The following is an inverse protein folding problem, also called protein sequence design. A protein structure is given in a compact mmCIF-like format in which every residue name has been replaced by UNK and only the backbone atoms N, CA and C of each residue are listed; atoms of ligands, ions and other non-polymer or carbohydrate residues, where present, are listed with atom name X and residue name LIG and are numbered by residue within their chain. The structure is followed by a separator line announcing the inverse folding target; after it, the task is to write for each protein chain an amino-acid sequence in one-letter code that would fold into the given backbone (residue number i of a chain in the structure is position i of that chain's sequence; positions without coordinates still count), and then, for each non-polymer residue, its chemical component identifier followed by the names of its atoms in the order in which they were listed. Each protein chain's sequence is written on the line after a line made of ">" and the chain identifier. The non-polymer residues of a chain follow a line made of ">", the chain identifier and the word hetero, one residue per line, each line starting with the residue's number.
data_IF_200299784525
#
_entry.id   IF_200299784525
#
_cell.length_a   1.000
_cell.length_b   1.000
_cell.length_c   1.000
_cell.angle_alpha   90.00
_cell.angle_beta   90.00
_cell.angle_gamma   90.00
#
_symmetry.space_group_name_H-M   'P 1'
#
loop_
_entity.id
_entity.type
_entity.pdbx_description
1 polymer ?
#
# COMPACT_ATOMS: atom_id res chain seq x y z
N UNK A 1 -13.19 17.48 -32.32
CA UNK A 1 -12.68 16.14 -31.49
C UNK A 1 -13.59 14.94 -31.10
N UNK A 2 -12.43 13.91 -32.09
CA UNK A 2 -13.29 12.25 -30.94
C UNK A 2 -12.64 12.63 -29.57
N UNK A 3 -13.73 12.23 -28.75
CA UNK A 3 -13.98 12.26 -27.51
C UNK A 3 -12.54 10.71 -26.93
N UNK A 4 -11.39 10.95 -26.40
CA UNK A 4 -10.29 10.20 -25.76
C UNK A 4 -11.20 9.27 -25.38
N UNK A 5 -10.42 7.94 -25.57
CA UNK A 5 -10.75 6.72 -24.72
C UNK A 5 -10.52 6.61 -23.46
N UNK A 6 -11.41 6.41 -21.99
CA UNK A 6 -10.83 6.18 -20.84
C UNK A 6 -9.67 5.51 -20.50
N UNK A 7 -9.67 4.64 -21.12
CA UNK A 7 -8.43 3.82 -21.05
C UNK A 7 -7.09 4.14 -21.64
N UNK A 8 -6.95 5.33 -22.40
CA UNK A 8 -5.96 5.70 -23.30
C UNK A 8 -5.21 7.55 -22.22
N UNK A 9 -6.11 7.61 -21.36
CA UNK A 9 -5.88 8.58 -21.10
C UNK A 9 -5.77 8.25 -19.53
N UNK A 10 -5.80 6.96 -18.90
CA UNK A 10 -5.30 6.63 -17.64
C UNK A 10 -3.78 6.02 -18.46
N UNK A 11 -3.52 5.34 -19.65
CA UNK A 11 -2.72 5.22 -20.13
C UNK A 11 -1.64 6.41 -20.00
N UNK A 12 -1.89 7.29 -20.15
CA UNK A 12 -1.37 8.32 -20.38
C UNK A 12 -0.33 8.93 -19.14
N UNK A 13 -1.29 9.19 -18.39
CA UNK A 13 -0.52 9.39 -16.62
C UNK A 13 0.67 8.83 -16.26
N UNK A 14 0.80 6.93 -17.44
CA UNK A 14 1.75 6.48 -16.68
C UNK A 14 1.64 6.04 -14.88
N UNK A 15 2.26 4.71 -14.96
CA UNK A 15 2.02 4.15 -13.49
C UNK A 15 2.63 4.87 -12.27
N UNK A 16 1.76 4.83 -11.48
CA UNK A 16 2.21 5.90 -10.09
C UNK A 16 1.08 5.18 -8.78
N UNK A 17 0.81 6.00 -8.12
CA UNK A 17 0.54 6.11 -6.71
C UNK A 17 -1.07 4.75 -6.46
N UNK A 18 -1.29 5.18 -7.96
CA UNK A 18 -3.10 4.53 -8.06
C UNK A 18 -3.13 3.65 -9.19
N UNK A 19 -1.89 3.98 -9.91
CA UNK A 19 -2.47 2.98 -11.20
C UNK A 19 -0.72 1.91 -11.46
N UNK A 20 -1.39 1.05 -11.99
CA UNK A 20 -0.34 -0.33 -12.20
C UNK A 20 -0.87 -0.54 -13.73
N UNK A 21 0.72 -0.77 -14.88
CA UNK A 21 0.09 -1.71 -15.62
C UNK A 21 0.99 -3.13 -15.59
N UNK A 22 -0.10 -3.69 -15.97
CA UNK A 22 0.55 -5.34 -16.54
C UNK A 22 0.01 -5.47 -17.43
N UNK A 23 1.45 -6.32 -18.16
CA UNK A 23 1.25 -7.03 -19.39
C UNK A 23 0.38 -7.90 -19.67
N UNK A 24 0.14 -9.11 -18.84
CA UNK A 24 -0.51 -10.28 -18.58
C UNK A 24 -0.40 -10.99 -16.73
N UNK A 25 -1.23 -11.36 -16.25
CA UNK A 25 -1.02 -12.04 -14.85
C UNK A 25 -0.63 -13.72 -15.31
N UNK A 26 0.49 -13.51 -14.49
CA UNK A 26 1.18 -14.88 -15.10
C UNK A 26 1.77 -15.77 -13.62
N UNK A 27 1.33 -14.83 -12.32
CA UNK A 27 1.32 -15.42 -11.25
C UNK A 27 0.51 -14.79 -10.33
N UNK A 28 -0.37 -15.67 -9.21
CA UNK A 28 -1.59 -14.86 -8.99
C UNK A 28 -0.95 -14.47 -7.40
N UNK A 29 0.13 -14.69 -6.74
CA UNK A 29 1.12 -13.88 -5.94
C UNK A 29 1.39 -13.02 -5.64
N UNK A 30 2.16 -12.84 -7.29
CA UNK A 30 2.40 -11.36 -7.04
C UNK A 30 1.54 -10.31 -7.45
N UNK A 31 -0.03 -10.93 -8.07
CA UNK A 31 -1.05 -9.76 -8.14
C UNK A 31 -1.13 -9.72 -6.73
N UNK A 32 -1.28 -10.45 -6.14
CA UNK A 32 -1.91 -10.38 -4.27
C UNK A 32 -1.12 -9.91 -3.45
N UNK A 33 0.32 -9.12 -3.76
CA UNK A 33 1.34 -8.38 -3.67
C UNK A 33 0.92 -6.97 -3.56
N UNK A 34 0.31 -7.04 -4.99
CA UNK A 34 -0.16 -5.62 -5.19
C UNK A 34 -1.87 -5.26 -5.20
N UNK A 35 -2.39 -6.01 -4.71
CA UNK A 35 -3.84 -6.10 -3.77
C UNK A 35 -3.98 -5.32 -2.45
N UNK A 36 -3.01 -5.94 -2.17
CA UNK A 36 -2.49 -6.34 -1.05
C UNK A 36 -2.09 -4.19 -0.29
N UNK A 37 -0.80 -4.38 -1.36
CA UNK A 37 -0.55 -2.74 -1.18
C UNK A 37 -1.43 -1.64 -1.52
N UNK A 38 -2.62 -1.80 -2.10
CA UNK A 38 -3.10 -0.68 -2.79
C UNK A 38 -4.63 -0.88 -1.62
N UNK A 39 -4.56 -1.95 -1.14
CA UNK A 39 -5.77 -1.88 0.01
C UNK A 39 -5.19 -1.51 1.04
N UNK A 40 -4.15 -1.90 1.90
CA UNK A 40 -3.55 -0.74 2.80
C UNK A 40 -2.98 0.14 2.51
N UNK A 41 -3.29 1.47 1.47
CA UNK A 41 -2.91 2.54 1.06
C UNK A 41 -3.65 3.13 0.44
N UNK A 42 -4.11 3.92 -0.85
CA UNK A 42 -4.59 4.83 -0.96
C UNK A 42 -5.83 4.08 -1.95
N UNK A 43 -5.83 2.45 -2.27
CA UNK A 43 -6.54 2.21 -3.52
C UNK A 43 -5.51 2.91 -4.84
N UNK A 44 -5.94 1.69 -5.95
CA UNK A 44 -5.73 2.09 -7.27
C UNK A 44 -6.22 1.02 -8.39
N UNK A 45 -5.86 1.51 -9.33
CA UNK A 45 -6.32 0.09 -10.56
C UNK A 45 -5.43 -0.16 -11.11
N UNK A 46 -5.42 -1.71 -11.53
CA UNK A 46 -4.57 -2.33 -12.17
C UNK A 46 -5.53 -2.54 -13.70
N UNK A 47 -4.49 -2.11 -14.54
CA UNK A 47 -4.72 -1.98 -16.15
C UNK A 47 -3.97 -3.33 -16.64
N UNK A 48 -4.54 -4.30 -17.11
CA UNK A 48 -4.09 -5.77 -17.61
C UNK A 48 -4.35 -6.16 -18.97
N UNK A 49 -3.40 -6.46 -19.76
CA UNK A 49 -3.30 -6.04 -21.61
C UNK A 49 -2.36 -4.65 -21.95
N UNK A 50 -1.81 -4.17 -20.91
CA UNK A 50 -0.90 -2.79 -20.84
C UNK A 50 0.61 -2.93 -20.55
N UNK A 51 1.12 -2.78 -21.32
CA UNK A 51 3.16 -2.98 -20.65
C UNK A 51 3.50 -1.70 -20.52
N UNK A 52 4.03 -1.93 -19.80
CA UNK A 52 5.03 -0.99 -19.10
C UNK A 52 5.52 0.15 -20.05
N UNK A 53 5.37 0.59 -21.26
CA UNK A 53 5.63 1.65 -22.18
C UNK A 53 4.40 1.91 -22.46
N UNK A 54 3.43 1.79 -21.93
CA UNK A 54 1.74 1.79 -22.33
C UNK A 54 1.20 1.26 -23.11
N UNK A 55 1.81 0.62 -24.00
CA UNK A 55 1.53 -0.05 -25.23
C UNK A 55 0.15 -1.12 -24.86
N UNK A 56 -1.12 -1.15 -25.32
CA UNK A 56 -1.82 -2.05 -25.05
C UNK A 56 -1.61 -3.02 -26.04
N UNK A 57 -1.63 -4.44 -25.46
CA UNK A 57 -1.32 -5.59 -25.54
C UNK A 57 -2.83 -6.06 -26.08
N UNK A 58 -3.79 -5.83 -25.25
CA UNK A 58 -4.98 -6.63 -24.93
C UNK A 58 -4.86 -8.13 -23.84
N UNK A 59 -5.92 -8.34 -23.37
CA UNK A 59 -5.91 -9.76 -22.50
C UNK A 59 -7.03 -10.56 -23.88
N UNK A 60 -6.39 -11.92 -23.76
CA UNK A 60 -7.02 -12.75 -24.63
C UNK A 60 -8.10 -13.76 -24.38
N UNK A 61 -8.42 -13.90 -23.04
CA UNK A 61 -9.48 -14.92 -22.62
C UNK A 61 -10.00 -14.35 -21.09
N UNK A 62 -11.20 -14.97 -20.30
CA UNK A 62 -10.92 -14.95 -18.92
C UNK A 62 -9.95 -15.14 -17.73
N UNK A 63 -8.61 -16.03 -18.40
CA UNK A 63 -8.05 -16.54 -17.07
C UNK A 63 -7.09 -15.12 -16.39
N UNK A 64 -6.87 -14.07 -17.12
CA UNK A 64 -6.46 -12.89 -15.90
C UNK A 64 -7.42 -12.34 -14.94
N UNK A 65 -8.81 -11.77 -15.50
CA UNK A 65 -10.03 -12.10 -14.26
C UNK A 65 -9.55 -13.73 -13.14
N UNK A 66 -9.79 -14.44 -13.58
CA UNK A 66 -9.45 -16.13 -12.46
C UNK A 66 -8.36 -15.37 -12.12
N UNK A 67 -7.31 -15.18 -12.37
CA UNK A 67 -5.87 -15.19 -11.34
C UNK A 67 -5.95 -14.41 -10.85
N UNK A 68 -7.10 -12.92 -11.21
CA UNK A 68 -6.68 -12.19 -10.26
C UNK A 68 -7.64 -12.80 -9.00
N UNK A 69 -8.98 -12.77 -9.48
CA UNK A 69 -9.49 -13.31 -8.23
C UNK A 69 -8.93 -14.49 -7.79
N UNK A 70 -8.17 -15.69 -7.69
CA UNK A 70 -7.50 -16.42 -6.71
C UNK A 70 -6.53 -15.57 -5.95
N UNK A 71 -6.09 -14.44 -6.76
CA UNK A 71 -4.89 -13.06 -5.68
C UNK A 71 -5.75 -12.61 -4.56
N UNK A 72 -7.03 -12.69 -5.22
CA UNK A 72 -7.96 -11.50 -3.92
C UNK A 72 -8.50 -12.92 -2.51
N UNK A 73 -9.19 -14.06 -3.17
CA UNK A 73 -9.58 -15.00 -2.33
C UNK A 73 -8.50 -15.99 -1.78
N UNK A 74 -7.82 -15.95 -2.43
CA UNK A 74 -6.73 -17.21 -1.83
C UNK A 74 -4.96 -16.51 -1.33
N UNK A 75 -4.83 -15.49 -1.98
CA UNK A 75 -3.51 -15.34 -1.35
C UNK A 75 -3.52 -13.82 -0.31
N UNK A 76 -5.14 -13.63 -0.31
CA UNK A 76 -4.63 -12.18 0.48
C UNK A 76 -5.67 -12.65 1.93
N UNK A 77 -5.07 -12.13 2.81
CA UNK A 77 -5.49 -12.20 4.01
C UNK A 77 -5.92 -10.90 5.05
N UNK A 78 -6.75 -10.29 5.42
CA UNK A 78 -8.43 -10.93 5.00
C UNK A 78 -8.10 -10.57 3.29
N UNK A 79 -9.03 -11.28 2.74
CA UNK A 79 -9.28 -10.86 1.15
C UNK A 79 -9.81 -9.50 0.72
N UNK A 80 -8.65 -8.84 -0.04
CA UNK A 80 -9.22 -7.54 -1.07
C UNK A 80 -10.08 -7.73 -1.82
N UNK A 81 -11.76 -7.01 -1.80
CA UNK A 81 -12.48 -7.20 -2.74
C UNK A 81 -11.71 -6.34 -4.10
N UNK A 82 -12.69 -6.60 -5.12
CA UNK A 82 -11.93 -5.66 -6.83
C UNK A 82 -13.39 -5.46 -7.24
N UNK A 83 -13.22 -4.49 -8.06
CA UNK A 83 -14.35 -4.22 -9.14
C UNK A 83 -13.34 -4.92 -10.29
N UNK A 84 -13.89 -5.27 -11.77
CA UNK A 84 -13.56 -5.44 -13.00
C UNK A 84 -14.19 -4.96 -13.51
N UNK A 85 -13.44 -4.45 -14.99
CA UNK A 85 -14.50 -3.70 -15.96
C UNK A 85 -13.47 -4.45 -17.62
N UNK A 86 -14.13 -4.87 -18.20
CA UNK A 86 -13.45 -4.98 -19.72
C UNK A 86 -13.50 -3.71 -20.64
N UNK A 87 -12.49 -3.65 -21.66
CA UNK A 87 -12.72 -2.50 -22.23
C UNK A 87 -12.26 -2.44 -24.07
N UNK A 88 -12.59 -2.34 -24.69
CA UNK A 88 -12.78 -2.65 -25.98
C UNK A 88 -11.71 -1.15 -26.47
N UNK A 89 -10.51 -1.16 -26.48
CA UNK A 89 -9.78 -0.17 -27.03
C UNK A 89 -8.53 -0.45 -28.36
N UNK A 90 -9.36 -0.08 -29.43
CA UNK A 90 -8.75 -0.53 -30.81
C UNK A 90 -8.15 -1.35 -30.85
N UNK A 91 -9.59 -2.50 -30.96
CA UNK A 91 -9.70 -3.91 -31.12
C UNK A 91 -8.94 -5.04 -30.45
N UNK A 92 -8.58 -4.13 -28.94
CA UNK A 92 -8.07 -4.92 -28.36
C UNK A 92 -8.95 -4.98 -26.55
N UNK A 93 -9.15 -6.31 -25.90
CA UNK A 93 -9.61 -5.61 -24.82
C UNK A 93 -8.25 -5.56 -23.47
N UNK A 94 -8.51 -4.65 -22.46
CA UNK A 94 -8.02 -4.16 -21.94
C UNK A 94 -8.78 -4.19 -20.27
N UNK A 95 -8.08 -5.16 -19.47
CA UNK A 95 -8.88 -5.33 -18.35
C UNK A 95 -8.47 -4.77 -16.92
N UNK A 96 -9.62 -3.76 -16.83
CA UNK A 96 -9.24 -2.64 -15.52
C UNK A 96 -10.25 -3.40 -14.34
N UNK A 97 -8.95 -3.40 -13.07
CA UNK A 97 -8.94 -3.90 -12.19
C UNK A 97 -9.17 -2.66 -10.72
N UNK A 98 -10.13 -2.56 -10.52
CA UNK A 98 -10.08 -1.40 -9.12
C UNK A 98 -10.00 -2.10 -7.59
N UNK A 99 -8.99 -1.39 -6.55
CA UNK A 99 -9.19 -2.02 -5.56
C UNK A 99 -9.23 -0.26 -4.68
N UNK A 100 -10.39 -0.82 -3.98
CA UNK A 100 -10.70 0.76 -2.58
C UNK A 100 -9.79 0.31 -1.92
N UNK A 101 -9.15 1.95 -1.14
CA UNK A 101 -8.69 1.63 0.22
C UNK A 101 -9.40 1.00 0.74
N UNK A 102 -8.80 -0.21 2.04
CA UNK A 102 -9.25 -0.81 2.96
C UNK A 102 -9.36 -0.29 4.21
N UNK A 103 -10.36 -0.11 5.25
CA UNK A 103 -10.44 0.02 6.76
C UNK A 103 -9.93 -1.31 7.49
N UNK A 104 -9.98 -2.21 6.76
CA UNK A 104 -9.64 -3.66 7.11
C UNK A 104 -7.99 -4.17 7.10
N UNK A 105 -7.62 -2.81 7.46
CA UNK A 105 -5.90 -2.90 7.49
C UNK A 105 -4.93 -3.79 8.60
N UNK A 106 -4.68 -4.69 8.42
CA UNK A 106 -3.12 -4.60 6.90
C UNK A 106 -4.21 -6.15 6.56
N UNK A 107 -4.01 -5.95 5.14
CA UNK A 107 -4.10 -7.30 4.54
C UNK A 107 -2.49 -7.55 3.88
N UNK A 108 -2.46 -8.76 4.24
CA UNK A 108 -1.29 -9.66 3.85
C UNK A 108 -1.52 -10.70 2.50
N UNK A 109 -0.35 -10.91 2.11
CA UNK A 109 0.05 -11.78 0.95
C UNK A 109 1.43 -12.21 0.97
N UNK A 110 1.11 -13.26 0.18
CA UNK A 110 2.36 -14.36 0.47
C UNK A 110 3.85 -13.47 -0.25
N UNK A 111 5.31 -14.13 0.28
CA UNK A 111 6.42 -13.52 -0.42
C UNK A 111 6.55 -14.40 -0.91
N UNK A 112 8.09 -14.72 -1.18
CA UNK A 112 8.62 -15.84 -2.05
C UNK A 112 8.88 -17.16 -1.81
N UNK A 113 9.16 -16.94 -0.44
CA UNK A 113 9.22 -17.99 0.30
C UNK A 113 8.07 -18.72 1.68
N UNK A 114 6.72 -18.09 0.66
CA UNK A 114 5.38 -18.06 0.83
C UNK A 114 4.51 -17.69 2.59
N UNK A 115 5.73 -16.57 3.11
CA UNK A 115 5.23 -15.72 4.44
C UNK A 115 4.53 -14.68 4.08
N UNK A 116 2.85 -14.50 4.86
CA UNK A 116 2.38 -13.82 4.84
C UNK A 116 3.09 -12.56 4.58
N UNK A 117 3.11 -11.26 4.36
CA UNK A 117 3.08 -9.75 4.77
C UNK A 117 2.24 -9.35 4.22
N UNK A 118 2.59 -7.87 5.08
CA UNK A 118 1.74 -6.41 4.53
C UNK A 118 2.82 -5.52 3.80
N UNK A 119 2.55 -5.54 2.28
CA UNK A 119 2.78 -4.37 1.51
C UNK A 119 1.93 -3.18 1.57
N UNK A 120 2.76 -1.69 1.45
CA UNK A 120 1.81 -0.57 0.83
C UNK A 120 2.63 -0.23 -0.11
N UNK A 121 1.54 0.73 -1.17
CA UNK A 121 2.20 1.53 -2.34
C UNK A 121 3.03 2.60 -1.61
N UNK A 122 3.70 3.16 -2.66
CA UNK A 122 4.45 3.97 -2.72
C UNK A 122 5.07 4.33 -3.91
N UNK A 123 4.48 5.57 -4.85
CA UNK A 123 4.67 5.53 -6.66
C UNK A 123 4.47 3.99 -7.08
N UNK A 124 5.50 4.02 -7.70
CA UNK A 124 5.23 3.09 -8.58
C UNK A 124 5.29 1.41 -8.43
N UNK A 125 6.17 1.39 -6.91
CA UNK A 125 6.52 0.08 -6.37
C UNK A 125 5.95 -0.36 -4.84
N UNK A 126 5.52 -1.16 -5.01
CA UNK A 126 5.09 -2.43 -3.49
C UNK A 126 6.47 -2.53 -2.44
N UNK A 127 5.91 -1.88 -1.62
CA UNK A 127 7.23 -1.99 -0.38
C UNK A 127 6.52 -2.74 0.94
N UNK A 128 7.42 -2.96 1.43
CA UNK A 128 7.06 -3.92 2.51
C UNK A 128 7.07 -3.03 4.19
N UNK A 129 5.48 -3.38 4.51
CA UNK A 129 5.05 -2.36 5.74
C UNK A 129 5.72 -2.97 6.79
N UNK A 130 6.40 -2.09 7.90
CA UNK A 130 7.06 -2.83 8.92
C UNK A 130 6.58 -2.99 10.30
N UNK A 131 7.20 -2.89 11.52
CA UNK A 131 6.23 -3.33 12.29
C UNK A 131 5.35 -2.07 13.00
N UNK A 132 5.93 -1.23 12.92
CA UNK A 132 5.37 0.12 13.50
C UNK A 132 3.94 0.42 12.67
N UNK A 133 4.13 0.13 11.49
CA UNK A 133 2.77 0.30 10.76
C UNK A 133 1.90 -1.00 11.43
N UNK A 134 1.85 -2.29 10.88
CA UNK A 134 1.70 -3.97 11.22
C UNK A 134 1.32 -2.91 12.79
N UNK A 135 1.79 -3.05 14.12
CA UNK A 135 1.23 -2.49 15.12
C UNK A 135 0.09 -1.31 14.92
N UNK A 136 0.17 -0.28 14.46
CA UNK A 136 -0.70 0.53 14.65
C UNK A 136 -2.02 0.20 14.14
N UNK A 137 -1.85 -0.41 12.65
CA UNK A 137 -3.33 -0.52 12.44
C UNK A 137 -3.97 -1.83 13.03
N UNK A 138 -3.23 -2.79 13.51
CA UNK A 138 -3.99 -3.63 15.16
C UNK A 138 -4.80 -3.21 16.14
N UNK A 139 -3.77 -1.94 16.54
CA UNK A 139 -4.50 -0.64 17.86
C UNK A 139 -5.49 0.15 17.15
N UNK A 140 -5.65 -0.14 15.58
CA UNK A 140 -6.74 1.13 15.21
C UNK A 140 -8.14 0.22 15.56
N UNK A 141 -7.90 -1.23 15.12
CA UNK A 141 -8.77 -1.99 15.48
C UNK A 141 -9.75 -2.47 16.99
N UNK A 142 -8.64 -2.06 17.71
CA UNK A 142 -9.42 -2.01 19.05
C UNK A 142 -10.54 -1.38 19.38
N UNK A 143 -11.68 -1.45 20.18
CA UNK A 143 -12.17 -0.69 21.00
C UNK A 143 -12.17 -0.07 22.24
N UNK A 144 -10.96 -0.29 22.82
CA UNK A 144 -10.65 0.04 24.12
C UNK A 144 -9.70 2.09 23.67
N UNK A 145 -9.30 2.18 22.43
CA UNK A 145 -8.91 3.24 22.13
C UNK A 145 -7.82 3.05 21.83
N UNK A 146 -6.75 4.08 21.92
CA UNK A 146 -5.20 3.90 22.80
C UNK A 146 -5.02 4.99 23.30
N UNK A 147 -4.08 4.66 24.74
CA UNK A 147 -3.66 5.43 25.75
C UNK A 147 -2.35 6.14 25.82
N UNK A 148 -2.08 6.86 25.20
CA UNK A 148 -0.96 7.01 25.48
C UNK A 148 -0.23 8.34 26.22
N UNK A 149 0.49 7.83 27.47
CA UNK A 149 1.28 8.63 28.44
C UNK A 149 2.18 9.65 27.55
N UNK A 150 2.13 10.36 28.19
CA UNK A 150 3.03 11.76 27.65
C UNK A 150 4.14 11.31 28.31
N UNK A 151 5.31 11.24 28.15
CA UNK A 151 6.39 10.89 28.82
C UNK A 151 7.90 11.28 28.15
N UNK A 152 8.91 11.53 29.07
CA UNK A 152 10.02 12.12 28.21
C UNK A 152 10.57 11.74 26.60
N UNK A 153 10.52 10.25 26.58
CA UNK A 153 10.67 9.97 24.92
C UNK A 153 9.79 10.70 23.92
N UNK A 154 8.67 10.76 24.67
CA UNK A 154 7.27 11.33 23.57
C UNK A 154 7.83 12.95 23.50
N UNK A 155 7.57 13.68 24.83
CA UNK A 155 8.36 14.96 24.48
C UNK A 155 9.58 15.31 23.56
N UNK A 156 10.69 14.48 23.21
CA UNK A 156 11.89 14.45 22.68
C UNK A 156 11.13 14.03 21.36
N UNK A 157 10.73 13.21 21.13
CA UNK A 157 10.16 12.94 20.00
C UNK A 157 9.30 13.94 18.72
N UNK A 158 8.72 14.89 19.81
CA UNK A 158 7.94 16.29 19.55
C UNK A 158 8.77 16.73 18.91
N UNK A 159 9.79 17.62 20.14
CA UNK A 159 10.73 18.64 19.68
C UNK A 159 11.93 18.40 18.98
N UNK A 160 12.10 17.05 18.34
CA UNK A 160 12.83 16.76 17.52
C UNK A 160 11.88 16.91 16.01
N UNK A 161 10.59 16.79 16.08
CA UNK A 161 9.58 16.93 14.74
C UNK A 161 9.21 18.61 14.33
N UNK A 162 9.61 19.30 15.99
CA UNK A 162 9.46 20.73 15.32
C UNK A 162 10.75 21.41 14.63
N UNK A 163 11.77 20.87 14.21
CA UNK A 163 12.42 21.06 13.85
C UNK A 163 13.11 20.41 12.40
N UNK A 164 12.42 19.27 12.21
CA UNK A 164 13.36 18.11 11.11
C UNK A 164 11.66 17.52 10.75
N UNK A 165 11.77 17.32 9.66
CA UNK A 165 10.26 17.47 8.79
C UNK A 165 10.10 15.66 8.90
N UNK A 166 10.80 14.46 9.35
CA UNK A 166 10.56 13.20 10.24
C UNK A 166 11.73 12.82 10.83
N UNK A 167 11.32 11.49 11.27
CA UNK A 167 12.06 10.87 12.15
C UNK A 167 12.15 9.23 11.95
N UNK A 168 13.44 8.53 11.58
CA UNK A 168 13.42 6.87 11.71
C UNK A 168 13.13 6.22 12.89
N UNK A 169 12.86 5.20 13.04
CA UNK A 169 13.00 4.52 14.23
C UNK A 169 13.88 4.53 15.16
N UNK A 170 15.20 4.41 14.29
CA UNK A 170 16.77 4.18 14.43
C UNK A 170 17.23 5.62 15.41
N UNK A 171 16.73 6.33 14.47
CA UNK A 171 17.00 7.90 15.20
C UNK A 171 16.31 8.14 16.48
N UNK A 172 15.28 7.84 16.61
CA UNK A 172 14.19 7.96 17.58
C UNK A 172 14.84 7.31 18.71
N UNK A 173 15.10 5.77 18.48
CA UNK A 173 16.41 5.24 19.77
C UNK A 173 17.05 5.87 20.29
N UNK A 174 17.84 6.42 19.18
CA UNK A 174 19.26 7.47 19.58
C UNK A 174 18.51 8.44 20.25
N UNK A 175 18.23 9.65 20.30
CA UNK A 175 17.80 11.07 20.86
C UNK A 175 16.82 10.54 22.07
N UNK A 176 16.00 9.96 22.31
CA UNK A 176 15.56 9.27 23.27
C UNK A 176 15.89 8.30 24.22
N UNK A 177 17.46 7.82 24.02
CA UNK A 177 17.95 6.59 24.96
C UNK A 177 17.14 5.63 25.15
N UNK A 178 16.12 5.28 24.44
CA UNK A 178 15.21 4.00 24.31
C UNK A 178 15.49 3.09 23.38
N UNK A 179 15.14 1.77 23.69
CA UNK A 179 15.29 0.49 23.05
C UNK A 179 14.00 0.80 21.93
N UNK A 180 14.19 -0.04 21.02
CA UNK A 180 13.71 -0.49 19.70
C UNK A 180 12.10 -0.78 20.28
N UNK A 181 12.05 -1.64 20.87
CA UNK A 181 10.78 -2.02 21.49
C UNK A 181 9.83 -0.71 22.11
N UNK A 182 10.27 -0.02 22.68
CA UNK A 182 9.60 1.13 23.41
C UNK A 182 9.47 2.19 22.18
N UNK A 183 10.39 2.36 21.63
CA UNK A 183 10.28 3.23 19.90
C UNK A 183 9.07 3.01 19.25
N UNK A 184 9.30 1.53 19.13
CA UNK A 184 8.01 0.87 17.91
C UNK A 184 6.56 0.84 18.79
N UNK A 185 6.43 0.76 20.09
CA UNK A 185 5.49 0.60 20.84
C UNK A 185 4.76 2.29 20.71
N UNK A 186 5.79 3.40 21.33
CA UNK A 186 4.99 5.05 21.16
C UNK A 186 5.04 5.45 19.41
N UNK A 187 5.98 4.72 18.91
CA UNK A 187 5.38 5.06 17.20
C UNK A 187 3.99 4.91 16.60
N UNK A 188 3.89 3.58 16.92
CA UNK A 188 2.34 2.57 16.61
C UNK A 188 1.00 3.24 17.26
N UNK A 189 1.24 3.76 18.93
CA UNK A 189 0.15 4.42 19.38
C UNK A 189 0.48 5.96 18.61
N UNK A 190 0.93 6.62 18.74
CA UNK A 190 0.65 7.58 17.88
C UNK A 190 0.38 7.83 16.85
N UNK A 191 0.55 6.70 15.66
CA UNK A 191 0.32 6.30 14.56
C UNK A 191 -1.20 6.23 14.13
N UNK A 192 -1.71 5.35 15.58
CA UNK A 192 -3.17 4.68 15.49
C UNK A 192 -3.50 5.93 16.20
N UNK A 193 -3.74 6.69 17.03
CA UNK A 193 -4.36 7.67 17.29
C UNK A 193 -4.21 8.91 16.56
N UNK A 194 -3.23 8.87 14.58
CA UNK A 194 -3.84 9.64 14.23
C UNK A 194 -2.84 11.17 14.53
N UNK A 195 -1.97 10.90 15.25
CA UNK A 195 -1.24 12.08 15.60
C UNK A 195 0.22 12.22 14.87
N UNK A 196 0.22 11.06 14.52
CA UNK A 196 1.52 10.76 13.00
C UNK A 196 0.91 10.19 12.20
N UNK A 197 1.77 10.13 10.80
CA UNK A 197 1.53 9.16 9.68
C UNK A 197 2.94 8.87 9.27
N UNK A 198 2.91 7.89 8.46
CA UNK A 198 4.37 8.18 8.00
C UNK A 198 5.07 8.43 6.58
N UNK A 199 6.40 8.27 6.27
CA UNK A 199 6.78 8.75 4.96
C UNK A 199 7.60 7.83 4.35
N UNK A 200 7.93 7.65 3.17
CA UNK A 200 8.86 6.86 2.76
C UNK A 200 10.20 7.09 2.42
N UNK A 201 11.13 7.15 2.73
CA UNK A 201 12.13 8.31 2.14
C UNK A 201 13.69 6.91 1.98
N UNK A 202 13.98 7.21 0.50
CA UNK A 202 14.75 6.24 0.08
C UNK A 202 14.53 4.73 -0.14
N UNK A 203 13.22 4.16 -0.21
CA UNK A 203 12.24 3.25 0.10
C UNK A 203 12.35 2.65 2.14
N UNK A 204 12.67 3.53 2.71
CA UNK A 204 13.05 3.35 4.35
C UNK A 204 11.68 4.17 4.65
N UNK A 205 11.14 3.82 6.20
CA UNK A 205 9.60 4.10 6.37
C UNK A 205 10.30 5.13 7.57
N UNK A 206 9.89 6.25 7.36
CA UNK A 206 10.02 7.44 8.63
C UNK A 206 8.71 7.76 9.11
N UNK A 207 8.68 8.73 9.89
CA UNK A 207 7.67 9.22 10.74
C UNK A 207 7.77 10.93 10.87
N UNK A 208 6.14 11.10 10.87
CA UNK A 208 6.15 12.59 10.60
C UNK A 208 5.12 12.55 11.91
N UNK A 209 4.89 13.93 12.85
CA UNK A 209 3.58 14.68 12.42
C UNK A 209 2.64 15.43 11.97
N UNK A 210 1.42 14.42 11.93
CA UNK A 210 0.10 15.22 11.26
C UNK A 210 -0.34 17.13 11.53
N UNK A 211 -0.07 17.33 10.46
CA UNK A 211 0.18 19.06 10.44
C UNK A 211 -1.60 19.53 11.08
#
# INVERSE_FOLDING_TARGET
>A
MKKKHPIEALIEQGEHQQLDFKFEVSDSKKIARTLSAFANTDGGRLLIGVKDNGAISGVRSEEEYYMIEAASKMYTHPEVPFTAKRWDVNGKTVLEVYIAPSDEKPHTAPDKDDKYKAYIRVADENILANEVLMQAWKKQKTKEGTLLKISKPVEILFSWLDEHPYISIKQFCRIAHINYYAARNILSDLMAMGAMEYVVIDKCIAYKRIA
#
